data_IF_961784040387
#
_entry.id   IF_961784040387
#
_cell.length_a   1.000
_cell.length_b   1.000
_cell.length_c   1.000
_cell.angle_alpha   90.00
_cell.angle_beta   90.00
_cell.angle_gamma   90.00
#
_symmetry.space_group_name_H-M   'P 1'
#
loop_
_entity.id
_entity.type
_entity.pdbx_description
1 polymer ?
#
# COMPACT_ATOMS: atom_id res chain seq x y z
N UNK A 1 16.96 1.26 4.06
CA UNK A 1 16.92 1.38 2.59
C UNK A 1 16.60 2.93 1.82
N UNK A 2 17.01 2.78 0.45
CA UNK A 2 17.04 4.40 -0.08
C UNK A 2 15.69 5.01 -0.14
N UNK A 3 15.07 6.11 0.77
CA UNK A 3 14.02 6.90 0.92
C UNK A 3 13.73 7.12 0.05
N UNK A 4 12.04 6.57 -0.46
CA UNK A 4 10.83 6.70 -0.90
C UNK A 4 10.58 8.29 -1.55
N UNK A 5 10.68 9.43 -0.63
CA UNK A 5 10.59 10.30 -1.07
C UNK A 5 11.94 11.57 -0.34
N UNK A 6 11.98 12.65 -0.55
CA UNK A 6 13.10 12.82 -0.51
C UNK A 6 13.17 13.59 0.83
N UNK A 7 14.31 13.11 1.76
CA UNK A 7 14.13 13.96 3.11
C UNK A 7 14.89 15.16 3.14
N UNK A 8 14.02 16.01 3.64
CA UNK A 8 14.68 17.07 4.36
C UNK A 8 15.17 17.64 5.62
N UNK A 9 16.07 18.07 5.52
CA UNK A 9 16.71 18.86 6.75
C UNK A 9 15.85 19.37 7.85
N UNK A 10 15.08 19.41 9.00
CA UNK A 10 13.80 20.06 9.82
C UNK A 10 14.44 21.68 9.86
N UNK A 11 15.79 21.94 9.88
CA UNK A 11 16.35 23.45 10.27
C UNK A 11 16.25 24.21 9.43
N UNK A 12 16.96 23.88 8.41
CA UNK A 12 17.21 24.64 6.41
C UNK A 12 16.11 23.78 5.65
N UNK A 13 15.46 22.71 5.51
CA UNK A 13 14.24 22.29 4.33
C UNK A 13 15.24 22.09 3.23
N UNK A 14 16.37 21.45 3.38
CA UNK A 14 17.11 21.28 2.03
C UNK A 14 17.27 19.76 2.18
N UNK A 15 17.52 19.04 1.44
CA UNK A 15 17.25 18.16 0.44
C UNK A 15 18.50 17.26 0.86
N UNK A 16 18.60 15.84 2.29
CA UNK A 16 19.47 15.34 2.82
C UNK A 16 19.63 14.18 1.76
N UNK A 17 18.46 13.87 1.45
CA UNK A 17 18.69 12.91 0.93
C UNK A 17 17.47 12.08 -0.40
N UNK A 18 17.73 12.19 -1.54
CA UNK A 18 16.89 12.25 -2.68
C UNK A 18 16.16 10.97 -2.70
N UNK A 19 14.88 11.17 -3.06
CA UNK A 19 14.32 9.90 -3.10
C UNK A 19 14.26 8.45 -4.48
N UNK A 20 14.25 7.52 -3.76
CA UNK A 20 14.32 6.54 -4.72
C UNK A 20 13.73 6.78 -6.20
N UNK A 21 14.40 6.37 -7.64
CA UNK A 21 13.57 6.77 -8.60
C UNK A 21 13.91 5.51 -9.27
N UNK A 22 15.07 4.68 -9.37
CA UNK A 22 15.43 3.39 -10.31
C UNK A 22 14.81 2.30 -9.25
N UNK A 23 14.32 1.21 -9.74
CA UNK A 23 13.37 0.16 -9.55
C UNK A 23 14.50 -1.09 -9.43
N UNK A 24 14.51 -1.54 -7.75
CA UNK A 24 15.40 -2.16 -7.69
C UNK A 24 15.30 -3.34 -7.88
N UNK A 25 14.23 -4.45 -8.16
CA UNK A 25 14.56 -5.31 -9.27
C UNK A 25 12.57 -5.30 -9.25
N UNK A 26 12.37 -6.32 -10.17
CA UNK A 26 10.88 -6.84 -10.53
C UNK A 26 10.41 -8.14 -9.47
N UNK A 27 9.47 -8.14 -8.99
CA UNK A 27 8.96 -9.70 -8.18
C UNK A 27 7.59 -9.94 -8.52
N UNK A 28 7.41 -10.87 -8.13
CA UNK A 28 5.67 -11.78 -8.30
C UNK A 28 4.85 -11.36 -7.07
N UNK A 29 3.64 -11.46 -6.98
CA UNK A 29 3.00 -11.38 -5.79
C UNK A 29 3.30 -12.33 -5.12
N UNK A 30 3.25 -13.54 -5.46
CA UNK A 30 3.61 -14.65 -4.46
C UNK A 30 5.13 -14.47 -3.71
N UNK A 31 6.34 -13.41 -4.00
CA UNK A 31 6.82 -13.09 -3.34
C UNK A 31 7.15 -12.25 -2.79
N UNK A 32 5.83 -11.20 -2.97
CA UNK A 32 5.53 -10.17 -2.40
C UNK A 32 4.59 -10.74 -1.00
N UNK A 33 3.76 -11.56 -1.32
CA UNK A 33 3.20 -12.58 -0.06
C UNK A 33 3.97 -13.12 0.63
N UNK A 34 5.36 -13.66 0.04
CA UNK A 34 6.10 -14.22 1.32
C UNK A 34 6.93 -13.50 1.70
N UNK A 35 7.22 -12.45 1.59
CA UNK A 35 8.18 -11.28 1.91
C UNK A 35 7.68 -10.44 3.20
N UNK A 36 5.72 -10.22 3.28
CA UNK A 36 4.92 -10.25 3.84
C UNK A 36 4.96 -10.77 5.32
N UNK A 37 4.60 -12.30 4.94
CA UNK A 37 4.15 -12.99 6.09
C UNK A 37 5.52 -13.97 7.01
N UNK A 38 6.37 -13.76 6.18
CA UNK A 38 7.86 -15.04 6.64
C UNK A 38 8.94 -14.27 6.95
N UNK A 39 9.05 -12.39 6.55
CA UNK A 39 10.61 -12.11 6.54
C UNK A 39 10.18 -11.50 8.28
N UNK A 40 11.55 -12.20 9.37
CA UNK A 40 11.42 -11.21 10.13
C UNK A 40 12.20 -10.22 10.73
N UNK A 41 13.30 -9.68 9.85
CA UNK A 41 13.59 -8.25 9.62
C UNK A 41 12.50 -7.33 9.01
N UNK A 42 11.64 -7.26 8.31
CA UNK A 42 10.24 -6.41 7.95
C UNK A 42 8.92 -6.81 8.83
N UNK A 43 8.95 -8.10 9.86
CA UNK A 43 8.74 -7.75 11.09
C UNK A 43 8.93 -6.89 11.62
N UNK A 44 10.24 -7.13 12.11
CA UNK A 44 10.98 -6.17 13.43
C UNK A 44 10.93 -4.40 12.94
N UNK A 45 10.89 -4.31 11.59
CA UNK A 45 10.48 -2.94 11.49
C UNK A 45 9.11 -2.87 11.40
N UNK A 46 8.66 -3.27 10.89
CA UNK A 46 6.70 -3.30 11.07
C UNK A 46 6.23 -2.61 12.69
N UNK A 47 6.61 -3.48 13.94
CA UNK A 47 7.02 -2.91 14.98
C UNK A 47 7.15 -1.71 15.64
N UNK A 48 8.16 -1.14 15.02
CA UNK A 48 8.78 -0.10 15.21
C UNK A 48 7.57 1.52 14.25
N UNK A 49 7.05 0.69 13.72
CA UNK A 49 6.42 1.96 12.35
C UNK A 49 4.83 1.50 13.64
N UNK A 50 4.43 0.58 14.43
CA UNK A 50 3.40 0.36 14.88
C UNK A 50 3.01 1.07 16.15
N UNK A 51 4.92 0.76 16.70
CA UNK A 51 4.87 1.97 18.16
C UNK A 51 4.96 3.08 17.83
N UNK A 52 5.27 3.45 17.34
CA UNK A 52 5.33 5.19 16.83
C UNK A 52 3.68 5.37 16.48
N UNK A 53 3.09 4.79 15.80
CA UNK A 53 1.78 5.04 15.82
C UNK A 53 0.86 4.69 17.02
N UNK A 54 0.85 3.81 17.74
CA UNK A 54 0.32 4.01 18.81
C UNK A 54 0.74 5.07 19.93
N UNK A 55 1.30 5.15 19.88
CA UNK A 55 2.38 6.89 20.75
C UNK A 55 1.60 8.21 19.82
N UNK A 56 1.20 7.94 19.05
CA UNK A 56 0.81 9.14 18.54
C UNK A 56 1.64 9.92 17.63
N UNK A 57 2.72 9.49 17.36
CA UNK A 57 4.13 10.25 17.17
C UNK A 57 3.90 9.78 15.27
N UNK A 58 3.16 10.75 14.72
CA UNK A 58 2.97 10.66 13.32
C UNK A 58 4.04 11.24 12.31
N UNK A 59 5.42 12.26 13.30
CA UNK A 59 6.69 12.42 12.48
C UNK A 59 7.86 11.00 12.14
N UNK A 60 7.97 10.69 13.46
CA UNK A 60 8.36 9.41 13.51
C UNK A 60 7.50 8.10 12.50
N UNK A 61 6.55 8.36 12.66
CA UNK A 61 5.92 7.03 11.60
C UNK A 61 5.90 7.59 10.38
N UNK A 62 6.05 8.59 9.61
CA UNK A 62 6.23 8.90 8.34
C UNK A 62 7.75 8.53 8.09
N UNK A 63 8.49 8.82 8.89
CA UNK A 63 10.35 8.75 9.03
C UNK A 63 10.46 7.23 8.65
N UNK A 64 10.08 6.07 9.49
CA UNK A 64 10.54 5.32 9.87
C UNK A 64 10.04 4.53 8.37
N UNK A 65 8.49 4.75 7.97
CA UNK A 65 7.90 4.32 6.62
C UNK A 65 8.99 4.80 5.77
N UNK A 66 9.57 5.63 5.61
CA UNK A 66 9.72 6.44 4.49
C UNK A 66 11.47 5.50 4.22
N UNK A 67 12.14 5.35 5.61
CA UNK A 67 13.26 4.91 5.77
C UNK A 67 13.88 3.45 5.76
N UNK A 68 12.53 2.52 6.04
CA UNK A 68 12.83 1.34 6.48
C UNK A 68 12.06 0.33 5.94
N UNK A 69 10.84 0.84 5.66
CA UNK A 69 10.21 -0.16 4.64
C UNK A 69 10.40 0.07 3.13
N UNK A 70 10.09 -1.68 2.68
CA UNK A 70 9.91 -1.87 1.32
C UNK A 70 8.73 -1.09 1.03
N UNK A 71 9.12 -1.44 -0.53
CA UNK A 71 7.51 -0.63 -1.08
C UNK A 71 7.33 -1.52 -2.95
N UNK A 72 6.63 -1.50 -3.47
CA UNK A 72 6.47 -1.67 -4.83
C UNK A 72 5.20 -0.80 -5.64
N UNK A 73 5.62 -0.93 -6.93
CA UNK A 73 4.90 -0.27 -8.00
C UNK A 73 4.02 -1.65 -8.41
N UNK A 74 2.12 -1.32 -7.56
CA UNK A 74 1.41 -2.63 -7.80
C UNK A 74 1.10 -2.95 -9.36
N UNK A 75 0.63 -1.59 -9.86
CA UNK A 75 0.52 -1.72 -11.61
C UNK A 75 1.33 -1.61 -12.76
N UNK A 76 2.36 -2.06 -12.29
CA UNK A 76 3.57 -2.91 -13.06
C UNK A 76 5.02 -2.55 -13.23
N UNK A 77 5.68 -3.13 -14.25
CA UNK A 77 7.19 -3.01 -14.14
C UNK A 77 7.16 -1.24 -14.44
N UNK A 78 8.20 -0.41 -14.04
CA UNK A 78 8.92 0.60 -14.71
C UNK A 78 10.34 0.31 -14.76
N UNK A 79 10.69 1.83 -15.79
CA UNK A 79 12.48 1.87 -16.05
C UNK A 79 12.54 2.46 -15.09
N UNK A 80 11.67 3.59 -14.51
CA UNK A 80 12.04 4.94 -13.62
C UNK A 80 10.69 5.02 -12.72
N UNK A 81 10.99 5.01 -11.14
CA UNK A 81 9.03 5.73 -10.98
C UNK A 81 9.31 7.24 -11.60
N UNK A 82 8.46 6.56 -12.33
CA UNK A 82 7.45 7.92 -13.13
C UNK A 82 6.47 7.44 -14.13
N UNK A 83 5.11 7.73 -14.43
CA UNK A 83 4.05 7.50 -14.89
C UNK A 83 4.32 6.98 -16.33
N UNK A 84 5.09 8.17 -17.33
CA UNK A 84 5.16 7.80 -18.68
C UNK A 84 6.13 6.60 -18.43
N UNK A 85 6.86 6.46 -17.11
CA UNK A 85 7.83 5.28 -17.71
C UNK A 85 7.65 3.53 -17.43
N UNK A 86 6.41 3.41 -17.39
CA UNK A 86 5.51 2.18 -17.44
C UNK A 86 6.57 0.98 -18.26
N UNK A 87 6.93 -0.10 -18.62
CA UNK A 87 7.25 -0.93 -19.74
C UNK A 87 6.20 -2.11 -19.52
N UNK A 88 5.61 -2.70 -18.52
CA UNK A 88 4.83 -3.94 -18.43
C UNK A 88 3.77 -3.49 -17.63
N UNK A 89 2.49 -3.77 -17.76
CA UNK A 89 0.95 -3.80 -16.83
C UNK A 89 1.63 -4.69 -15.92
N UNK A 90 1.34 -5.05 -14.50
CA UNK A 90 1.57 -6.52 -13.78
C UNK A 90 -0.48 -6.93 -13.72
N UNK A 91 -1.33 -6.04 -14.40
CA UNK A 91 -3.00 -6.17 -14.58
C UNK A 91 -3.16 -5.98 -12.95
N UNK A 92 -2.77 -5.60 -12.09
CA UNK A 92 -3.34 -4.99 -10.75
C UNK A 92 -2.97 -3.68 -10.57
N UNK A 93 -4.27 -3.31 -9.85
CA UNK A 93 -4.21 -1.75 -8.96
C UNK A 93 -4.15 -1.89 -7.30
N UNK A 94 -3.68 -1.20 -6.31
CA UNK A 94 -4.26 -1.14 -5.53
C UNK A 94 -4.61 -0.53 -4.69
N UNK A 95 -5.78 -0.45 -3.99
CA UNK A 95 -6.46 0.17 -2.88
C UNK A 95 -6.20 -0.09 -1.54
N UNK A 96 -5.90 1.48 -0.92
CA UNK A 96 -5.42 1.59 0.24
C UNK A 96 -6.68 2.23 1.27
N UNK A 97 -6.63 1.88 1.86
CA UNK A 97 -8.25 2.07 3.31
C UNK A 97 -6.80 2.16 4.75
N UNK A 98 -7.61 3.51 4.95
CA UNK A 98 -6.90 3.55 6.34
C UNK A 98 -7.59 4.61 6.86
N UNK A 99 -7.40 4.88 8.12
CA UNK A 99 -7.72 5.53 9.43
C UNK A 99 -8.97 4.79 10.28
N UNK A 100 -8.72 3.30 10.16
CA UNK A 100 -9.21 2.69 10.99
C UNK A 100 -9.38 3.25 12.43
N UNK A 101 -10.18 2.52 13.25
CA UNK A 101 -10.48 2.82 14.70
C UNK A 101 -9.23 1.87 15.51
N UNK A 102 -9.11 0.68 15.00
CA UNK A 102 -8.41 -0.21 16.11
C UNK A 102 -8.12 -1.42 14.88
N UNK A 103 -6.69 -2.27 15.46
CA UNK A 103 -6.45 -3.57 14.81
C UNK A 103 -7.55 -4.51 14.45
N UNK A 104 -8.47 -4.51 15.58
CA UNK A 104 -9.36 -5.70 15.21
C UNK A 104 -10.37 -4.89 13.86
N UNK A 105 -10.52 -3.95 14.08
CA UNK A 105 -11.36 -3.37 12.67
C UNK A 105 -10.60 -3.54 11.46
N UNK A 106 -9.39 -3.39 11.71
CA UNK A 106 -8.53 -3.75 10.12
C UNK A 106 -8.23 -5.28 9.82
N UNK A 107 -8.69 -5.96 10.70
CA UNK A 107 -8.81 -7.72 10.86
C UNK A 107 -10.02 -8.26 9.95
N UNK A 108 -11.15 -7.25 10.33
CA UNK A 108 -12.32 -8.04 9.88
C UNK A 108 -12.23 -7.49 8.68
N UNK A 109 -11.96 -6.16 8.18
CA UNK A 109 -12.13 -5.47 6.99
C UNK A 109 -11.41 -6.32 6.10
N UNK A 110 -10.15 -6.72 6.43
CA UNK A 110 -9.57 -7.37 5.52
C UNK A 110 -9.64 -8.94 4.97
N UNK A 111 -10.48 -9.47 5.73
CA UNK A 111 -11.51 -10.88 5.67
C UNK A 111 -12.40 -10.08 4.67
N UNK A 112 -13.21 -9.67 4.72
CA UNK A 112 -14.11 -8.66 3.96
C UNK A 112 -13.85 -8.66 2.80
N UNK A 113 -13.03 -7.24 2.68
CA UNK A 113 -12.15 -7.36 1.30
C UNK A 113 -12.11 -8.30 0.37
N UNK A 114 -11.27 -9.54 1.12
CA UNK A 114 -10.74 -10.87 0.44
C UNK A 114 -12.24 -11.30 0.07
N UNK A 115 -12.86 -11.45 0.49
CA UNK A 115 -13.85 -12.12 0.65
C UNK A 115 -15.25 -11.26 -0.59
N UNK A 116 -14.53 -10.13 -0.62
CA UNK A 116 -15.58 -9.03 -1.78
C UNK A 116 -15.75 -9.85 -3.67
N UNK A 117 -17.01 -10.62 -3.87
CA UNK A 117 -16.76 -10.85 -5.10
C UNK A 117 -16.77 -10.21 -6.63
N UNK A 118 -17.19 -8.88 -6.01
CA UNK A 118 -16.47 -7.79 -6.88
C UNK A 118 -15.22 -7.62 -7.65
N UNK A 119 -14.42 -6.98 -6.21
CA UNK A 119 -13.35 -6.63 -6.66
C UNK A 119 -12.69 -7.69 -5.81
N UNK A 120 -12.95 -9.13 -6.00
CA UNK A 120 -12.14 -9.84 -5.95
C UNK A 120 -10.51 -10.29 -5.91
N UNK A 121 -9.46 -9.42 -4.82
CA UNK A 121 -8.76 -9.24 -4.86
C UNK A 121 -7.44 -10.55 -4.58
N UNK A 122 -6.15 -10.13 -4.84
CA UNK A 122 -5.09 -11.18 -5.49
C UNK A 122 -4.57 -11.25 -3.97
N UNK A 123 -4.71 -10.16 -3.52
CA UNK A 123 -3.52 -10.05 -1.93
C UNK A 123 -4.40 -8.68 -1.54
N UNK A 124 -4.65 -9.14 -0.22
CA UNK A 124 -5.06 -8.06 1.45
C UNK A 124 -4.10 -8.38 2.51
N UNK A 125 -3.95 -7.16 2.70
CA UNK A 125 -3.07 -7.18 3.94
C UNK A 125 -3.22 -5.85 5.19
N UNK A 126 -2.87 -6.08 6.10
CA UNK A 126 -2.79 -4.85 7.01
C UNK A 126 -1.90 -3.79 7.08
N UNK A 127 -1.95 -2.79 7.03
CA UNK A 127 -1.05 -1.52 6.33
C UNK A 127 -0.26 -1.67 7.60
N UNK A 128 0.80 -0.81 7.27
CA UNK A 128 2.19 -0.14 8.05
C UNK A 128 1.64 -0.05 9.33
N UNK A 129 0.75 0.80 9.93
CA UNK A 129 0.18 1.44 10.74
C UNK A 129 -0.23 0.88 11.75
N UNK A 130 -1.25 -0.98 10.90
CA UNK A 130 -2.15 -1.14 11.79
C UNK A 130 -3.27 -0.62 12.14
N UNK A 131 -3.64 0.46 11.32
CA UNK A 131 -5.15 1.03 11.07
C UNK A 131 -5.55 1.14 9.63
N UNK A 132 -4.72 0.33 8.92
CA UNK A 132 -5.56 -0.09 8.03
C UNK A 132 -5.66 -1.28 7.20
N UNK A 133 -5.79 -1.17 5.92
CA UNK A 133 -5.86 -2.60 4.67
C UNK A 133 -5.71 -2.15 3.61
N UNK A 134 -4.59 -2.78 2.97
CA UNK A 134 -4.37 -2.86 1.71
C UNK A 134 -4.46 -4.26 0.53
N UNK A 135 -5.46 -3.55 -0.51
CA UNK A 135 -5.91 -4.93 -1.35
C UNK A 135 -5.22 -4.20 -2.65
N UNK A 136 -4.50 -5.30 -3.57
CA UNK A 136 -4.25 -5.41 -4.58
C UNK A 136 -5.33 -6.17 -5.27
N UNK A 137 -5.68 -5.54 -6.54
CA UNK A 137 -7.22 -5.58 -7.25
C UNK A 137 -6.93 -6.17 -8.75
N UNK A 138 -7.27 -7.20 -9.27
CA UNK A 138 -7.22 -7.53 -10.79
C UNK A 138 -7.60 -6.46 -11.63
N UNK A 139 -6.98 -5.89 -12.85
CA UNK A 139 -7.76 -5.35 -13.40
C UNK A 139 -8.65 -5.97 -14.39
N UNK A 140 -10.04 -5.87 -14.98
CA UNK A 140 -10.65 -6.39 -16.15
C UNK A 140 -9.73 -6.56 -16.71
N UNK A 141 -10.02 -7.74 -18.13
CA UNK A 141 -9.27 -7.53 -19.16
C UNK A 141 -10.27 -6.31 -20.56
N UNK A 142 -8.91 -6.18 -21.45
CA UNK A 142 -9.23 -4.85 -21.67
C UNK A 142 -9.58 -3.50 -20.87
N UNK A 143 -9.48 -3.41 -19.69
CA UNK A 143 -9.58 -2.55 -18.62
C UNK A 143 -8.14 -1.41 -18.97
N UNK A 144 -8.47 -0.14 -19.04
CA UNK A 144 -6.85 0.72 -18.66
C UNK A 144 -7.03 0.85 -17.15
N UNK A 145 -5.52 0.37 -17.04
CA UNK A 145 -5.35 0.51 -15.58
C UNK A 145 -5.79 2.05 -14.76
N UNK A 146 -5.76 3.18 -15.47
CA UNK A 146 -6.04 4.44 -14.92
C UNK A 146 -7.78 3.99 -14.32
N UNK A 147 -8.48 3.39 -15.50
CA UNK A 147 -9.88 3.32 -15.30
C UNK A 147 -10.42 2.21 -14.04
N UNK A 148 -9.40 1.14 -14.37
CA UNK A 148 -9.21 0.05 -12.94
C UNK A 148 -9.06 0.83 -11.87
N UNK A 149 -7.67 1.70 -11.80
CA UNK A 149 -8.17 2.65 -10.32
C UNK A 149 -9.08 3.16 -9.66
N UNK A 150 -9.93 3.81 -11.16
CA UNK A 150 -10.70 4.67 -10.74
C UNK A 150 -11.76 3.86 -10.10
N UNK A 151 -12.50 2.99 -10.50
CA UNK A 151 -13.17 1.70 -10.61
C UNK A 151 -13.02 1.21 -8.94
N UNK A 152 -11.72 0.34 -8.70
CA UNK A 152 -11.79 0.10 -8.02
C UNK A 152 -11.76 1.30 -6.85
N UNK A 153 -11.46 2.39 -6.75
CA UNK A 153 -11.14 3.49 -5.77
C UNK A 153 -12.89 3.82 -5.49
N UNK A 154 -13.53 4.21 -6.51
CA UNK A 154 -15.15 4.42 -6.43
C UNK A 154 -15.71 3.21 -5.59
N UNK A 155 -15.52 2.02 -5.75
CA UNK A 155 -16.23 0.81 -5.56
C UNK A 155 -16.14 0.55 -3.95
N UNK A 156 -14.80 1.01 -3.63
CA UNK A 156 -14.08 1.23 -1.88
C UNK A 156 -14.97 2.00 -0.85
N UNK A 157 -15.03 3.24 -1.97
CA UNK A 157 -15.78 4.31 -1.42
C UNK A 157 -16.96 4.41 -0.84
N UNK A 158 -17.73 3.59 -1.69
CA UNK A 158 -18.99 3.61 -1.98
C UNK A 158 -19.73 2.36 -1.19
N UNK A 159 -18.70 1.30 -1.35
CA UNK A 159 -19.04 0.05 -0.23
C UNK A 159 -19.05 -0.14 1.08
N UNK A 160 -17.51 0.40 1.69
CA UNK A 160 -16.51 0.25 2.75
C UNK A 160 -16.18 1.59 3.51
N UNK A 161 -16.99 2.51 2.47
CA UNK A 161 -16.48 4.15 3.08
C UNK A 161 -17.85 4.78 3.26
N UNK A 162 -18.71 4.18 3.11
CA UNK A 162 -20.45 5.30 3.20
C UNK A 162 -20.68 5.70 4.02
N UNK A 163 -20.63 4.65 5.18
CA UNK A 163 -20.63 4.94 6.98
C UNK A 163 -20.25 5.67 7.35
N UNK A 164 -18.77 5.93 6.75
CA UNK A 164 -18.23 6.98 7.77
C UNK A 164 -18.27 8.31 7.33
N UNK A 165 -19.08 8.62 7.13
CA UNK A 165 -20.22 10.60 7.40
C UNK A 165 -18.62 11.79 7.85
N UNK A 166 -18.12 11.12 9.05
CA UNK A 166 -17.16 12.10 9.94
C UNK A 166 -15.62 12.45 9.05
N UNK A 167 -15.72 13.74 8.45
CA UNK A 167 -14.59 13.86 7.79
C UNK A 167 -13.48 13.67 8.17
N UNK A 168 -12.52 12.76 7.27
CA UNK A 168 -11.37 12.28 7.98
C UNK A 168 -11.26 10.86 7.70
N UNK A 169 -12.08 10.17 7.74
CA UNK A 169 -12.06 8.62 7.45
C UNK A 169 -12.25 8.32 6.10
N UNK A 170 -11.41 7.60 5.19
CA UNK A 170 -12.03 6.68 3.95
C UNK A 170 -10.68 7.09 3.32
N UNK A 171 -10.97 6.07 1.87
CA UNK A 171 -10.06 5.89 0.56
C UNK A 171 -8.82 7.11 0.48
N UNK A 172 -7.88 6.77 0.14
CA UNK A 172 -6.55 7.90 0.25
C UNK A 172 -6.62 8.08 -1.52
N UNK A 173 -7.44 9.36 -1.46
CA UNK A 173 -7.84 9.52 -3.27
C UNK A 173 -6.75 10.22 -3.57
N UNK A 174 -5.43 9.98 -3.47
CA UNK A 174 -3.98 10.40 -3.61
C UNK A 174 -3.95 9.18 -4.53
N UNK A 175 -4.45 8.21 -4.74
CA UNK A 175 -3.78 6.41 -5.36
C UNK A 175 -4.07 6.81 -6.64
N UNK A 176 -4.49 7.71 -7.44
CA UNK A 176 -4.76 8.15 -8.75
C UNK A 176 -3.62 7.72 -10.04
N UNK A 177 -2.27 7.55 -9.20
CA UNK A 177 -1.24 7.16 -10.57
C UNK A 177 -0.95 6.11 -10.24
N UNK A 178 -0.93 5.70 -11.22
CA UNK A 178 -0.30 4.18 -11.92
C UNK A 178 0.81 3.96 -11.45
N UNK A 179 2.08 4.64 -10.92
CA UNK A 179 3.08 4.92 -10.30
C UNK A 179 2.97 4.89 -9.19
N UNK A 180 2.01 4.59 -8.36
CA UNK A 180 1.59 4.98 -6.98
C UNK A 180 2.86 3.81 -6.01
N UNK A 181 3.04 3.82 -5.19
CA UNK A 181 3.99 3.43 -4.27
C UNK A 181 3.01 2.61 -3.06
N UNK A 182 3.38 1.07 -2.60
CA UNK A 182 2.28 0.54 -2.02
C UNK A 182 3.79 0.97 -1.00
N UNK A 183 4.02 0.58 0.18
CA UNK A 183 4.69 0.58 1.19
C UNK A 183 4.26 -1.21 1.42
N UNK A 184 4.80 -2.04 1.57
CA UNK A 184 5.38 -3.49 2.48
C UNK A 184 5.74 -3.49 3.76
N UNK A 185 5.02 -3.86 4.68
CA UNK A 185 5.36 -4.52 6.25
C UNK A 185 4.43 -5.86 6.43
N UNK A 186 5.19 -6.17 7.30
CA UNK A 186 4.66 -7.58 7.87
C UNK A 186 3.22 -7.71 8.36
N UNK A 187 2.73 -8.80 7.59
CA UNK A 187 1.51 -9.38 8.44
C UNK A 187 1.53 -10.96 7.83
N UNK A 188 1.37 -11.44 9.23
CA UNK A 188 1.41 -12.86 9.26
C UNK A 188 -0.12 -13.60 8.95
N UNK A 189 -1.27 -12.77 9.08
CA UNK A 189 -2.58 -13.01 8.46
C UNK A 189 -3.09 -12.66 7.15
N UNK A 190 -2.05 -12.28 6.24
CA UNK A 190 -2.31 -11.77 4.82
C UNK A 190 -2.64 -12.57 4.33
N UNK A 191 -4.19 -12.40 3.16
CA UNK A 191 -4.59 -13.44 2.30
C UNK A 191 -4.28 -13.14 0.93
N UNK A 192 -4.10 -14.47 0.49
CA UNK A 192 -3.45 -14.72 -1.10
C UNK A 192 -4.50 -15.19 -1.87
N UNK A 193 -4.44 -14.77 -3.03
CA UNK A 193 -5.22 -16.15 -4.04
C UNK A 193 -4.11 -16.61 -5.18
N UNK A 194 -4.06 -17.70 -5.40
CA UNK A 194 -3.53 -18.32 -6.46
C UNK A 194 -4.47 -18.17 -7.71
N UNK A 195 -3.46 -17.80 -9.05
CA UNK A 195 -4.45 -17.77 -10.47
C UNK A 195 -5.54 -16.79 -10.53
N UNK A 196 -5.08 -15.36 -9.74
CA UNK A 196 -6.09 -13.93 -9.42
C UNK A 196 -5.98 -13.52 -11.19
#
# INVERSE_FOLDING_TARGET
MPPISPIKDQATGKNMKNATLAPLQTVELSEVYRLITANKRLAALTREVRQAALEGDDATCRLLKQQTLPYVTPCGVFTRRRSDCLKEPSGLVVVDIDHLESTEEAEKLRQQLFDDPYLHPALVFISPTGRGVKAFVPCAPQQSITDAIHWAMSYVHCIYDADHQQSGKGVDTSGKDIVRSCFLCHDLGALFRTGY
#
